data_IF_451344469183
#
_entry.id   IF_451344469183
#
_cell.length_a   1.000
_cell.length_b   1.000
_cell.length_c   1.000
_cell.angle_alpha   90.00
_cell.angle_beta   90.00
_cell.angle_gamma   90.00
#
_symmetry.space_group_name_H-M   'P 1'
#
loop_
_entity.id
_entity.type
_entity.pdbx_description
1 polymer ?
#
# COMPACT_ATOMS: atom_id res chain seq x y z
N UNK A 1 -2.52 10.83 -4.05
CA UNK A 1 -3.59 10.46 -4.04
C UNK A 1 -4.54 11.38 -5.09
N UNK A 2 -5.91 10.59 -5.07
CA UNK A 2 -6.96 11.21 -6.28
C UNK A 2 -7.87 10.31 -5.86
N UNK A 3 -9.17 11.39 -6.18
CA UNK A 3 -10.38 10.33 -6.10
C UNK A 3 -10.60 9.30 -7.55
N UNK A 4 -11.79 8.47 -7.75
CA UNK A 4 -12.31 7.83 -8.48
C UNK A 4 -13.15 8.56 -9.17
N UNK A 5 -13.19 9.23 -10.30
CA UNK A 5 -13.70 9.73 -11.37
C UNK A 5 -15.36 8.77 -11.73
N UNK A 6 -16.35 9.54 -11.72
CA UNK A 6 -17.54 8.61 -12.38
C UNK A 6 -17.16 8.12 -13.75
N UNK A 7 -17.47 6.38 -13.91
CA UNK A 7 -17.46 5.66 -14.89
C UNK A 7 -15.72 5.24 -14.96
N UNK A 8 -14.71 5.63 -13.78
CA UNK A 8 -13.16 5.44 -14.74
C UNK A 8 -13.02 4.28 -13.45
N UNK A 9 -13.36 3.48 -12.63
CA UNK A 9 -13.40 2.73 -11.87
C UNK A 9 -11.73 2.31 -12.37
N UNK A 10 -11.78 1.66 -13.15
CA UNK A 10 -10.66 0.73 -14.03
C UNK A 10 -9.15 1.30 -14.17
N UNK A 11 -9.31 2.76 -14.59
CA UNK A 11 -8.51 3.69 -15.16
C UNK A 11 -8.80 5.08 -14.83
N UNK A 12 -8.58 5.39 -13.09
CA UNK A 12 -9.09 6.76 -13.32
C UNK A 12 -8.05 7.92 -13.29
N UNK A 13 -6.97 7.39 -13.84
CA UNK A 13 -5.98 8.34 -14.38
C UNK A 13 -5.68 9.72 -13.84
N UNK A 14 -5.80 9.74 -12.07
CA UNK A 14 -5.87 10.49 -10.65
C UNK A 14 -4.43 10.38 -10.25
N UNK A 15 -3.69 9.29 -10.77
CA UNK A 15 -2.05 10.01 -9.60
C UNK A 15 -1.10 10.49 -9.98
N UNK A 16 -0.77 10.69 -9.18
CA UNK A 16 0.86 11.92 -9.71
C UNK A 16 1.90 11.60 -8.82
N UNK A 17 3.15 11.73 -9.65
CA UNK A 17 4.89 11.56 -9.10
C UNK A 17 5.22 13.51 -9.27
N UNK A 18 5.50 13.62 -8.13
CA UNK A 18 6.93 14.94 -8.98
C UNK A 18 7.53 15.11 -7.97
N UNK A 19 8.67 15.60 -8.56
CA UNK A 19 10.13 16.15 -7.98
C UNK A 19 9.82 17.30 -6.81
N UNK A 20 10.21 16.67 -5.40
CA UNK A 20 10.55 17.71 -4.91
C UNK A 20 11.58 18.91 -4.79
N UNK A 21 11.71 19.93 -4.61
CA UNK A 21 13.08 20.71 -4.29
C UNK A 21 13.99 20.14 -3.35
N UNK A 22 14.80 21.31 -2.55
CA UNK A 22 15.90 20.50 -1.45
C UNK A 22 15.06 20.92 -0.22
N UNK A 23 14.54 21.87 -0.66
CA UNK A 23 13.44 22.47 0.88
C UNK A 23 12.13 21.39 1.19
N UNK A 24 12.28 20.30 0.39
CA UNK A 24 11.03 19.34 0.31
C UNK A 24 9.53 20.36 0.37
N UNK A 25 9.41 21.29 -0.08
CA UNK A 25 7.96 21.74 -0.24
C UNK A 25 7.61 22.63 -1.63
N UNK A 26 8.80 23.04 -2.32
CA UNK A 26 8.43 23.47 -3.53
C UNK A 26 8.82 22.12 -4.74
N UNK A 27 7.79 22.33 -5.90
CA UNK A 27 7.64 21.46 -6.93
C UNK A 27 8.80 21.67 -7.99
N UNK A 28 9.54 20.83 -8.34
CA UNK A 28 10.53 20.61 -9.31
C UNK A 28 10.42 19.79 -10.89
N UNK A 29 9.73 21.00 -11.86
CA UNK A 29 8.85 20.76 -13.09
C UNK A 29 7.78 20.16 -12.91
N UNK A 30 7.03 19.59 -13.82
CA UNK A 30 5.86 19.40 -13.73
C UNK A 30 5.40 18.01 -13.57
N UNK A 31 4.61 17.80 -12.78
CA UNK A 31 3.43 16.54 -12.23
C UNK A 31 3.14 15.57 -13.24
N UNK A 32 4.21 14.39 -13.28
CA UNK A 32 3.83 13.58 -14.50
C UNK A 32 2.58 12.13 -13.93
N UNK A 33 2.02 11.81 -14.52
CA UNK A 33 0.87 11.02 -14.80
C UNK A 33 1.77 9.51 -13.95
N UNK A 34 1.12 9.02 -13.28
CA UNK A 34 1.20 7.46 -13.27
C UNK A 34 -0.42 6.65 -12.90
N UNK A 35 -0.50 5.57 -13.72
CA UNK A 35 -1.81 4.96 -14.07
C UNK A 35 -1.69 3.93 -13.63
N UNK A 36 -1.91 3.44 -12.04
CA UNK A 36 -1.92 2.57 -11.45
C UNK A 36 -3.68 1.72 -11.68
N UNK A 37 -3.47 0.78 -12.28
CA UNK A 37 -5.11 0.31 -12.30
C UNK A 37 -5.71 0.08 -11.09
N UNK A 38 -7.17 0.28 -11.72
CA UNK A 38 -8.02 0.46 -10.18
C UNK A 38 -7.70 1.12 -9.26
N UNK A 39 -6.88 2.04 -8.98
CA UNK A 39 -6.33 3.16 -7.76
C UNK A 39 -7.93 3.49 -7.06
N UNK A 40 -7.93 3.67 -5.85
CA UNK A 40 -9.06 3.98 -5.14
C UNK A 40 -7.75 5.42 -3.68
N UNK A 41 -7.02 4.86 -3.27
CA UNK A 41 -6.79 5.88 -2.62
C UNK A 41 -5.01 5.39 -2.03
N UNK A 42 -4.82 5.69 -0.77
CA UNK A 42 -3.25 5.51 -0.32
C UNK A 42 -2.04 5.30 -1.06
N UNK A 43 -1.20 5.79 -0.71
CA UNK A 43 -0.26 6.11 -1.54
C UNK A 43 0.83 5.59 -0.78
N UNK A 44 2.27 4.74 -1.37
CA UNK A 44 3.56 4.52 -1.03
C UNK A 44 4.31 4.43 -1.82
N UNK A 45 5.66 4.82 -0.99
CA UNK A 45 6.74 5.31 -1.93
C UNK A 45 7.90 4.49 -1.33
N UNK A 46 8.67 3.59 -2.11
CA UNK A 46 9.72 2.69 -1.57
C UNK A 46 10.84 2.49 -3.05
N UNK A 47 12.46 2.50 -2.33
CA UNK A 47 13.43 2.36 -3.48
C UNK A 47 13.66 0.89 -2.59
N UNK A 48 13.62 -0.27 -3.92
CA UNK A 48 14.36 -1.65 -3.35
C UNK A 48 14.84 -2.20 -4.36
N UNK A 49 16.44 -3.03 -4.46
CA UNK A 49 17.04 -3.37 -5.69
C UNK A 49 17.21 -2.26 -6.88
N UNK A 50 17.69 -1.15 -6.63
CA UNK A 50 17.34 -0.40 -7.01
C UNK A 50 15.80 0.38 -8.14
N UNK A 51 15.05 -0.09 -7.86
CA UNK A 51 13.57 -0.14 -8.52
C UNK A 51 13.15 1.13 -7.51
N UNK A 52 11.86 1.66 -8.21
CA UNK A 52 11.19 2.45 -7.75
C UNK A 52 10.10 1.77 -7.13
N UNK A 53 8.95 1.65 -6.19
CA UNK A 53 8.13 1.10 -6.05
C UNK A 53 6.76 2.00 -5.95
N UNK A 54 5.52 2.09 -6.11
CA UNK A 54 4.46 2.94 -5.85
C UNK A 54 3.39 1.45 -5.61
N UNK A 55 3.31 2.05 -4.35
CA UNK A 55 2.24 1.08 -3.55
C UNK A 55 0.89 1.88 -3.59
N UNK A 56 -0.77 1.45 -3.20
CA UNK A 56 -1.29 1.80 -3.09
C UNK A 56 -2.84 1.10 -3.00
N UNK A 57 -3.91 1.26 -2.41
CA UNK A 57 -5.17 0.42 -2.61
C UNK A 57 -6.01 0.61 -3.92
N UNK A 58 -6.35 -0.15 -3.76
CA UNK A 58 -7.40 -0.95 -5.22
C UNK A 58 -8.92 -0.74 -4.68
N UNK A 59 -9.66 0.05 -5.71
CA UNK A 59 -11.15 -0.21 -5.65
C UNK A 59 -11.45 -0.87 -5.32
N UNK A 60 -12.90 -0.91 -4.47
CA UNK A 60 -13.90 -1.99 -3.85
C UNK A 60 -14.36 -2.68 -4.97
N UNK A 61 -14.92 -3.64 -4.73
CA UNK A 61 -16.36 -4.07 -6.04
C UNK A 61 -16.60 -3.41 -6.84
N UNK A 62 -15.73 -3.20 -8.29
CA UNK A 62 -16.23 -2.97 -9.45
C UNK A 62 -16.52 -4.11 -10.58
N UNK A 63 -17.74 -4.18 -11.32
CA UNK A 63 -17.57 -4.68 -12.85
C UNK A 63 -16.32 -5.07 -12.79
N UNK A 64 -15.57 -6.33 -13.50
CA UNK A 64 -14.09 -6.77 -13.92
C UNK A 64 -13.09 -6.35 -13.60
N UNK A 65 -13.37 -6.14 -11.77
CA UNK A 65 -11.72 -5.10 -11.18
C UNK A 65 -11.27 -6.56 -10.66
N UNK A 66 -10.10 -7.27 -11.07
CA UNK A 66 -9.59 -8.09 -10.74
C UNK A 66 -8.56 -8.12 -9.06
N UNK A 67 -9.43 -6.52 -8.74
CA UNK A 67 -8.55 -6.73 -7.67
C UNK A 67 -9.34 -5.77 -6.56
N UNK A 68 -10.61 -6.65 -6.27
CA UNK A 68 -11.64 -6.28 -5.51
C UNK A 68 -11.56 -6.54 -3.95
N UNK A 69 -12.39 -5.63 -3.59
CA UNK A 69 -12.10 -5.66 -1.84
C UNK A 69 -10.82 -4.99 -1.31
N UNK A 70 -10.46 -3.92 -1.86
CA UNK A 70 -9.30 -2.89 -1.44
C UNK A 70 -8.23 -3.42 -1.29
N UNK A 71 -7.68 -4.06 -2.15
CA UNK A 71 -6.60 -4.75 -1.65
C UNK A 71 -5.24 -3.81 -1.76
N UNK A 72 -3.97 -4.40 -0.98
CA UNK A 72 -2.66 -3.33 -1.52
C UNK A 72 -2.05 -4.18 -2.57
N UNK A 73 -1.90 -2.96 -4.02
CA UNK A 73 -1.27 -3.29 -4.94
C UNK A 73 -0.12 -2.67 -4.95
N UNK A 74 0.76 -2.60 -5.98
CA UNK A 74 2.33 -2.59 -6.07
C UNK A 74 2.94 -2.15 -7.47
N UNK A 75 2.96 -0.96 -8.07
CA UNK A 75 3.78 -1.09 -9.48
C UNK A 75 5.35 -0.30 -9.19
N UNK A 76 6.23 -1.12 -10.36
CA UNK A 76 7.46 -0.75 -10.12
C UNK A 76 7.73 0.32 -11.25
N UNK A 77 9.23 1.19 -10.93
CA UNK A 77 9.68 1.42 -12.60
C UNK A 77 11.45 1.42 -12.06
N UNK A 78 12.26 1.77 -12.89
CA UNK A 78 13.45 1.83 -13.01
C UNK A 78 13.76 3.96 -12.57
N UNK A 79 12.64 4.53 -12.66
CA UNK A 79 12.83 6.19 -12.55
C UNK A 79 11.89 6.42 -11.32
N UNK A 80 12.46 7.47 -10.38
CA UNK A 80 11.58 7.95 -9.84
C UNK A 80 9.86 8.34 -9.98
N UNK A 81 9.84 9.13 -11.63
CA UNK A 81 8.70 9.99 -11.99
C UNK A 81 8.28 8.48 -12.96
N UNK A 82 9.07 7.32 -12.91
CA UNK A 82 7.72 6.34 -14.19
C UNK A 82 8.64 6.09 -15.48
N UNK A 83 8.40 5.40 -16.30
CA UNK A 83 6.77 5.09 -16.54
C UNK A 83 6.81 3.83 -15.38
N UNK A 84 5.84 3.34 -14.53
CA UNK A 84 5.42 2.66 -13.52
C UNK A 84 4.43 1.55 -14.39
N UNK A 85 4.86 0.41 -14.04
CA UNK A 85 4.44 -1.32 -14.74
C UNK A 85 3.83 -1.71 -13.14
N UNK A 86 2.59 -1.94 -13.13
CA UNK A 86 1.72 -3.06 -12.34
C UNK A 86 2.55 -4.61 -11.93
N UNK A 87 2.52 -4.83 -10.84
CA UNK A 87 3.70 -6.00 -10.03
C UNK A 87 3.17 -7.00 -9.22
N UNK A 88 2.04 -6.43 -9.02
CA UNK A 88 1.07 -7.36 -7.87
C UNK A 88 0.72 -6.88 -6.83
N UNK A 89 -0.25 -7.97 -6.37
CA UNK A 89 -0.54 -7.52 -5.08
C UNK A 89 0.10 -8.09 -3.78
N UNK A 90 0.23 -7.53 -3.19
CA UNK A 90 0.99 -7.37 -1.60
C UNK A 90 0.49 -7.48 -0.54
N UNK A 91 -0.69 -7.21 -0.43
CA UNK A 91 -2.00 -7.60 1.22
C UNK A 91 -3.16 -7.32 0.78
N UNK A 92 -3.82 -8.21 1.15
CA UNK A 92 -5.81 -8.46 1.03
C UNK A 92 -5.89 -7.23 1.78
N UNK A 93 -7.16 -6.73 1.58
CA UNK A 93 -7.97 -5.99 2.53
C UNK A 93 -8.19 -6.51 4.27
N UNK A 94 -8.09 -6.05 5.19
CA UNK A 94 -8.12 -6.83 6.51
C UNK A 94 -8.84 -7.72 6.89
N UNK A 95 -10.32 -7.56 6.32
CA UNK A 95 -11.18 -8.50 6.33
C UNK A 95 -11.43 -9.73 5.52
N UNK A 96 -10.40 -9.65 5.56
CA UNK A 96 -9.80 -11.60 4.86
C UNK A 96 -9.29 -12.38 6.10
N UNK A 97 -8.58 -11.29 7.45
CA UNK A 97 -7.78 -11.69 8.27
C UNK A 97 -8.34 -11.87 9.58
N UNK A 98 -9.21 -10.76 9.73
CA UNK A 98 -9.67 -10.46 10.57
C UNK A 98 -10.97 -9.77 10.30
N UNK A 99 -12.63 -11.17 10.98
CA UNK A 99 -13.61 -10.99 10.61
C UNK A 99 -14.43 -9.62 11.32
N UNK A 100 -15.28 -8.94 10.66
CA UNK A 100 -15.42 -7.75 11.19
C UNK A 100 -14.84 -6.53 10.94
N UNK A 101 -13.78 -6.97 9.95
CA UNK A 101 -12.57 -5.92 9.58
C UNK A 101 -12.82 -5.21 8.27
N UNK A 102 -13.36 -5.27 7.34
CA UNK A 102 -13.92 -5.06 6.21
C UNK A 102 -13.95 -3.80 6.07
N UNK A 103 -12.96 -2.76 5.61
CA UNK A 103 -13.27 -1.65 5.30
C UNK A 103 -11.96 -0.44 4.78
N UNK A 104 -12.05 0.39 4.81
CA UNK A 104 -10.88 1.35 4.24
C UNK A 104 -9.42 -0.20 4.60
N UNK A 105 -8.67 0.36 3.78
CA UNK A 105 -7.09 -0.63 3.48
C UNK A 105 -6.36 0.57 3.45
N UNK A 106 -5.47 0.81 4.20
CA UNK A 106 -4.07 2.08 4.64
C UNK A 106 -3.03 1.16 4.89
N UNK A 107 -1.88 1.41 4.24
CA UNK A 107 -0.75 1.02 4.67
C UNK A 107 0.55 1.98 4.46
N UNK A 108 1.79 1.31 5.33
CA UNK A 108 2.97 1.21 4.70
C UNK A 108 3.84 0.50 4.80
N UNK A 109 5.05 0.37 3.90
CA UNK A 109 6.17 -0.71 3.56
C UNK A 109 7.18 0.48 4.10
N UNK A 110 8.37 -0.67 4.85
CA UNK A 110 9.29 0.10 5.41
C UNK A 110 10.47 -0.72 5.81
N UNK A 111 11.56 -0.43 6.07
CA UNK A 111 12.57 -1.33 6.13
C UNK A 111 12.97 -1.45 7.70
N UNK A 112 13.12 -1.65 8.29
CA UNK A 112 13.96 -1.48 9.71
C UNK A 112 15.00 -3.10 10.04
N UNK A 113 16.29 -2.37 10.49
CA UNK A 113 17.25 -3.48 10.79
C UNK A 113 17.36 -4.64 9.66
N UNK A 114 17.28 -4.30 8.55
CA UNK A 114 17.18 -5.24 7.38
C UNK A 114 16.12 -6.14 7.29
N UNK A 115 15.32 -5.76 8.37
CA UNK A 115 13.68 -6.54 7.56
C UNK A 115 12.66 -5.63 7.77
N UNK A 116 11.86 -6.18 6.18
CA UNK A 116 10.60 -5.62 5.96
C UNK A 116 9.63 -5.71 6.79
N UNK A 117 8.85 -4.54 6.89
CA UNK A 117 7.48 -4.53 7.44
C UNK A 117 6.65 -3.90 7.12
N UNK A 118 4.98 -4.56 6.97
CA UNK A 118 3.88 -3.77 6.63
C UNK A 118 3.14 -3.43 7.83
N UNK A 119 2.86 -1.76 7.77
CA UNK A 119 1.75 -1.48 8.92
C UNK A 119 0.71 -0.92 8.20
N UNK A 120 -0.73 -1.59 9.23
CA UNK A 120 -2.18 -1.20 8.20
C UNK A 120 -2.81 -1.26 9.86
N UNK A 121 -4.12 -0.84 9.35
CA UNK A 121 -4.74 -0.96 10.10
C UNK A 121 -6.23 -1.91 10.34
N UNK A 122 -6.93 -2.14 11.16
CA UNK A 122 -8.43 -3.10 11.27
C UNK A 122 -8.88 -2.87 12.10
N UNK A 123 -9.99 -3.65 12.81
CA UNK A 123 -11.08 -2.95 13.63
C UNK A 123 -11.09 -4.75 14.50
N UNK A 124 -9.77 -5.05 15.00
CA UNK A 124 -9.77 -5.91 15.68
C UNK A 124 -10.31 -5.84 17.66
N UNK A 125 -9.28 -4.35 18.04
CA UNK A 125 -9.48 -3.93 18.88
C UNK A 125 -10.78 -3.45 19.37
N UNK A 126 -11.77 -3.04 18.56
CA UNK A 126 -13.21 -2.53 18.84
C UNK A 126 -14.04 -4.11 18.76
N UNK A 127 -13.69 -4.54 18.26
CA UNK A 127 -14.50 -6.08 17.70
C UNK A 127 -14.80 -6.66 19.04
N UNK A 128 -13.34 -6.93 19.70
CA UNK A 128 -13.19 -7.71 20.75
C UNK A 128 -13.43 -6.71 22.13
N UNK A 129 -14.24 -5.35 22.06
CA UNK A 129 -14.60 -4.65 23.04
C UNK A 129 -16.38 -4.89 22.93
N UNK A 130 -16.46 -5.41 21.58
CA UNK A 130 -18.18 -4.94 21.89
C UNK A 130 -18.87 -4.13 21.19
N UNK A 131 -18.02 -2.68 21.00
CA UNK A 131 -17.79 -1.48 20.60
C UNK A 131 -18.22 -1.45 18.95
N UNK A 132 -18.70 -0.18 17.97
CA UNK A 132 -19.28 -0.47 17.00
C UNK A 132 -19.05 1.30 16.70
N UNK A 133 -18.50 1.68 15.60
CA UNK A 133 -17.94 3.42 15.06
C UNK A 133 -17.02 3.58 14.15
N UNK A 134 -16.11 2.30 13.80
CA UNK A 134 -15.24 2.18 12.63
C UNK A 134 -14.16 2.68 13.18
N UNK A 135 -13.74 2.28 14.50
CA UNK A 135 -12.63 2.83 15.07
C UNK A 135 -11.29 1.32 14.45
N UNK A 136 -10.04 2.19 14.62
CA UNK A 136 -9.11 1.05 13.73
C UNK A 136 -8.21 1.39 14.98
N UNK A 137 -7.40 0.07 14.58
CA UNK A 137 -5.96 -0.32 15.39
C UNK A 137 -5.06 -0.44 14.61
N UNK A 138 -4.01 -0.07 14.73
CA UNK A 138 -2.64 -0.33 13.66
C UNK A 138 -2.26 -1.55 14.06
N UNK A 139 -1.63 -2.19 13.14
CA UNK A 139 -1.19 -3.48 13.40
C UNK A 139 0.04 -3.66 12.35
N UNK A 140 1.20 -4.13 12.41
CA UNK A 140 2.25 -4.56 11.85
C UNK A 140 2.62 -6.22 11.64
N UNK A 141 2.68 -6.41 10.65
CA UNK A 141 3.60 -8.06 10.33
C UNK A 141 4.54 -7.53 8.83
N UNK A 142 5.47 -9.00 9.19
CA UNK A 142 6.63 -9.17 8.22
C UNK A 142 5.81 -8.98 6.88
N UNK A 143 6.61 -8.46 5.47
CA UNK A 143 6.25 -8.20 3.98
C UNK A 143 7.61 -9.32 3.81
N UNK A 144 7.44 -10.75 2.69
CA UNK A 144 8.26 -10.40 2.23
C UNK A 144 9.20 -9.98 0.92
N UNK A 145 10.13 -9.57 1.09
CA UNK A 145 10.79 -8.73 0.12
C UNK A 145 11.76 -9.36 -0.31
N UNK A 146 12.49 -9.45 -1.85
CA UNK A 146 13.38 -10.16 -2.21
C UNK A 146 13.98 -8.39 -2.58
N UNK A 147 14.95 -8.83 -1.88
CA UNK A 147 15.93 -7.56 -1.91
C UNK A 147 16.88 -7.51 -3.50
N UNK A 148 17.48 -8.44 -3.84
CA UNK A 148 18.07 -9.17 -5.42
C UNK A 148 17.44 -7.77 -6.36
N UNK A 149 16.07 -7.98 -6.33
CA UNK A 149 15.26 -7.94 -7.69
C UNK A 149 14.12 -7.09 -7.29
N UNK A 150 13.95 -6.47 -6.47
CA UNK A 150 12.86 -5.52 -6.05
C UNK A 150 11.37 -6.02 -6.28
N UNK A 151 11.29 -7.11 -5.68
CA UNK A 151 9.62 -8.33 -5.89
C UNK A 151 9.09 -7.76 -4.57
N UNK A 152 7.87 -7.89 -4.44
CA UNK A 152 7.08 -8.12 -2.95
C UNK A 152 6.64 -8.83 -3.14
N UNK A 153 6.19 -9.87 -2.45
CA UNK A 153 5.54 -11.34 -2.08
C UNK A 153 4.02 -10.74 -1.21
N UNK A 154 3.38 -11.19 -0.73
CA UNK A 154 2.03 -11.08 -0.53
C UNK A 154 2.64 -11.59 0.93
N UNK A 155 1.51 -10.24 1.89
CA UNK A 155 1.32 -10.29 3.31
C UNK A 155 0.59 -11.34 3.80
N UNK A 156 0.66 -11.24 4.91
CA UNK A 156 -0.80 -12.35 5.92
C UNK A 156 -0.94 -11.39 7.23
N UNK A 157 -1.84 -10.96 7.27
CA UNK A 157 -1.97 -10.21 8.50
C UNK A 157 -2.52 -11.26 9.91
N UNK A 158 -2.02 -10.31 11.20
CA UNK A 158 -2.19 -11.31 12.47
C UNK A 158 -2.38 -10.85 13.24
N UNK A 159 -2.39 -11.50 14.31
CA UNK A 159 -2.96 -10.59 15.56
C UNK A 159 -1.70 -10.97 16.57
N UNK A 160 -0.98 -11.74 16.36
CA UNK A 160 0.59 -11.81 16.79
C UNK A 160 1.69 -10.75 16.61
N UNK A 161 1.53 -10.11 15.68
CA UNK A 161 2.45 -9.29 14.99
C UNK A 161 3.98 -9.50 15.05
N UNK A 162 4.58 -8.66 14.73
CA UNK A 162 5.80 -9.04 15.09
C UNK A 162 6.85 -9.46 16.39
N UNK A 163 7.71 -9.57 15.95
CA UNK A 163 8.69 -9.98 16.96
C UNK A 163 9.66 -8.68 17.74
N UNK A 164 9.81 -8.61 18.58
CA UNK A 164 10.76 -7.46 19.25
C UNK A 164 12.21 -7.28 18.62
N UNK A 165 12.70 -6.65 17.71
CA UNK A 165 13.78 -6.66 16.65
C UNK A 165 14.80 -6.29 17.48
N UNK A 166 15.79 -7.42 17.92
CA UNK A 166 16.91 -7.63 19.20
C UNK A 166 18.03 -6.65 18.27
N UNK A 167 18.64 -5.73 18.82
CA UNK A 167 19.91 -5.30 18.30
C UNK A 167 20.89 -6.47 17.97
N UNK A 168 20.73 -6.34 16.55
CA UNK A 168 22.46 -7.52 16.04
C UNK A 168 23.67 -6.46 16.55
N UNK A 169 24.42 -7.09 17.25
CA UNK A 169 25.65 -6.21 18.28
C UNK A 169 26.82 -6.59 16.66
#
# INVERSE_FOLDING_TARGET
GGGVPTGKQADPGTARVVKLGSDYTSIVGTPTAINPPYLFEDAGANKIAGKYIYSYCSNWNCTGNPMSNAQICYMTSNSPLGPFTYSGMVFKNPGTFFPGSSGNNHHAIFEFKGQWYITYHAMVLQNSMGISGGYRSSHIDYIPVNTSNGTISQATGTTAGVKQVQYLN
#
